data_IF_054395009329
#
_entry.id   IF_054395009329
#
_cell.length_a   1.000
_cell.length_b   1.000
_cell.length_c   1.000
_cell.angle_alpha   90.00
_cell.angle_beta   90.00
_cell.angle_gamma   90.00
#
_symmetry.space_group_name_H-M   'P 1'
#
loop_
_entity.id
_entity.type
_entity.pdbx_description
1 polymer ?
#
# COMPACT_ATOMS: atom_id res chain seq x y z
N UNK A 1 11.83 39.30 11.84
CA UNK A 1 10.73 38.73 11.03
C UNK A 1 9.66 39.12 12.17
N UNK A 2 8.69 39.15 12.10
CA UNK A 2 7.25 39.60 13.15
C UNK A 2 7.47 38.31 13.05
N UNK A 3 7.37 37.99 14.55
CA UNK A 3 6.36 37.13 15.61
C UNK A 3 5.48 37.32 15.83
N UNK A 4 4.21 36.97 15.25
CA UNK A 4 3.03 37.64 16.04
C UNK A 4 2.32 36.16 17.06
N UNK A 5 2.99 36.52 18.00
CA UNK A 5 2.30 35.60 18.86
C UNK A 5 0.50 36.30 19.17
N UNK A 6 -0.21 35.22 19.29
CA UNK A 6 -1.11 35.29 19.79
C UNK A 6 -1.46 35.78 20.92
N UNK A 7 -1.71 36.60 21.44
CA UNK A 7 -2.23 37.00 22.90
C UNK A 7 -3.89 36.70 22.78
N UNK A 8 -4.27 36.10 22.47
CA UNK A 8 -5.79 34.77 22.47
C UNK A 8 -6.35 34.52 24.77
N UNK A 9 -6.59 35.65 25.44
CA UNK A 9 -6.81 34.99 26.40
C UNK A 9 -7.39 34.41 26.77
N UNK A 10 -6.04 33.44 27.18
CA UNK A 10 -6.41 31.71 28.52
C UNK A 10 -7.43 31.45 29.11
N UNK A 11 -8.93 31.05 28.76
CA UNK A 11 -9.67 30.92 29.51
C UNK A 11 -9.37 29.30 29.98
N UNK A 12 -9.49 28.84 31.24
CA UNK A 12 -8.46 27.59 31.51
C UNK A 12 -9.32 26.55 31.00
N UNK A 13 -10.06 26.22 29.81
CA UNK A 13 -10.78 25.52 29.35
C UNK A 13 -10.10 25.11 28.05
N UNK A 14 -9.84 25.88 27.35
CA UNK A 14 -9.27 25.62 25.66
C UNK A 14 -7.90 26.88 25.81
N UNK A 15 -6.48 26.49 25.26
CA UNK A 15 -5.66 27.31 25.31
C UNK A 15 -5.19 27.80 23.80
N UNK A 16 -6.25 27.66 22.61
CA UNK A 16 -6.19 27.99 21.42
C UNK A 16 -7.44 27.34 20.85
N UNK A 17 -8.15 28.01 19.96
CA UNK A 17 -9.29 27.96 19.60
C UNK A 17 -10.11 28.87 18.13
N UNK A 18 -9.51 28.24 16.99
CA UNK A 18 -9.51 28.90 15.74
C UNK A 18 -11.04 28.51 15.19
N UNK A 19 -12.03 29.22 14.71
CA UNK A 19 -13.18 28.95 14.06
C UNK A 19 -13.27 30.27 12.83
N UNK A 20 -13.81 29.81 11.96
CA UNK A 20 -14.16 30.64 10.61
C UNK A 20 -15.99 30.17 10.71
N UNK A 21 -16.53 31.55 10.83
CA UNK A 21 -17.90 31.41 10.80
C UNK A 21 -18.73 31.46 9.24
N UNK A 22 -17.65 31.91 8.38
CA UNK A 22 -18.28 31.87 7.00
C UNK A 22 -17.13 32.07 5.87
N UNK A 23 -17.18 31.14 5.14
CA UNK A 23 -15.66 31.16 4.18
C UNK A 23 -14.27 29.90 4.54
N UNK A 24 -13.43 29.40 3.83
CA UNK A 24 -12.48 28.66 3.91
C UNK A 24 -11.51 28.90 4.95
N UNK A 25 -11.01 28.25 5.60
CA UNK A 25 -10.29 27.93 6.61
C UNK A 25 -8.84 27.70 5.81
N UNK A 26 -8.18 27.96 5.50
CA UNK A 26 -6.66 27.80 5.30
C UNK A 26 -5.69 27.61 5.51
N UNK A 27 -4.85 26.84 5.41
CA UNK A 27 -3.50 26.41 6.72
C UNK A 27 -1.98 26.20 5.88
N UNK A 28 -1.29 26.88 5.42
CA UNK A 28 -0.31 26.37 4.78
C UNK A 28 1.01 26.64 4.74
N UNK A 29 2.24 25.92 4.52
CA UNK A 29 3.24 26.36 4.89
C UNK A 29 3.99 26.51 3.64
N UNK A 30 4.27 27.29 2.88
CA UNK A 30 4.62 27.49 1.41
C UNK A 30 6.59 27.05 1.40
N UNK A 31 7.01 26.86 2.49
CA UNK A 31 8.66 26.89 2.19
C UNK A 31 9.07 26.23 3.28
N UNK A 32 8.01 25.44 4.11
CA UNK A 32 8.70 24.62 5.21
C UNK A 32 7.17 23.66 5.65
N UNK A 33 7.36 22.70 6.72
CA UNK A 33 6.60 21.95 7.39
C UNK A 33 5.62 22.93 7.86
N UNK A 34 4.37 22.01 8.46
CA UNK A 34 3.12 21.78 9.23
C UNK A 34 3.46 20.70 9.90
N UNK A 35 3.53 21.18 11.38
CA UNK A 35 3.32 19.99 12.38
C UNK A 35 2.51 20.19 13.23
N UNK A 36 1.15 18.91 13.64
CA UNK A 36 0.35 18.92 14.02
C UNK A 36 0.26 17.66 15.46
N UNK A 37 0.50 18.59 16.38
CA UNK A 37 0.80 16.86 17.12
C UNK A 37 -0.24 17.27 18.30
N UNK A 38 -0.55 15.91 19.26
CA UNK A 38 -1.54 16.07 20.69
C UNK A 38 -1.29 14.83 21.46
N UNK A 39 -1.05 15.10 22.80
CA UNK A 39 -0.74 14.15 24.14
C UNK A 39 -1.51 13.06 23.30
N UNK A 40 -3.38 13.49 23.66
CA UNK A 40 -4.21 12.78 24.26
C UNK A 40 -4.43 12.08 22.46
N UNK A 41 -6.21 12.28 22.36
CA UNK A 41 -6.66 12.72 20.98
C UNK A 41 -6.53 13.57 19.86
N UNK A 42 -6.10 13.14 18.51
CA UNK A 42 -6.43 14.11 17.10
C UNK A 42 -7.42 13.33 16.45
N UNK A 43 -8.52 14.66 15.91
CA UNK A 43 -9.76 14.20 15.05
C UNK A 43 -9.44 15.00 14.04
N UNK A 44 -9.95 14.21 12.69
CA UNK A 44 -10.09 15.70 11.36
C UNK A 44 -11.38 14.72 11.39
N UNK A 45 -12.32 15.65 11.13
CA UNK A 45 -13.74 15.40 10.87
C UNK A 45 -14.43 16.32 9.98
N UNK A 46 -15.17 15.48 8.74
CA UNK A 46 -15.82 16.77 7.67
C UNK A 46 -17.63 16.20 8.63
N UNK A 47 -18.15 17.37 8.16
CA UNK A 47 -19.58 17.05 8.82
C UNK A 47 -20.39 16.79 7.34
N UNK A 48 -20.01 17.59 6.51
CA UNK A 48 -20.90 17.39 5.25
C UNK A 48 -20.37 16.23 3.67
N UNK A 49 -18.98 16.63 3.91
CA UNK A 49 -18.09 15.98 2.48
C UNK A 49 -17.19 15.39 3.54
N UNK A 50 -15.89 14.75 2.22
CA UNK A 50 -14.87 13.96 2.80
C UNK A 50 -13.53 14.67 3.23
N UNK A 51 -12.99 13.55 3.88
CA UNK A 51 -11.54 14.22 4.20
C UNK A 51 -10.55 13.52 3.35
N UNK A 52 -9.85 14.60 2.62
CA UNK A 52 -9.03 14.69 1.61
C UNK A 52 -7.69 14.42 1.93
N UNK A 53 -6.51 13.41 1.92
CA UNK A 53 -5.28 12.98 1.87
C UNK A 53 -4.43 13.54 1.02
N UNK A 54 -3.72 14.37 0.45
CA UNK A 54 -3.00 14.43 -1.13
C UNK A 54 -1.56 14.52 -0.51
N UNK A 55 -0.63 13.42 -0.99
CA UNK A 55 0.76 14.10 -1.03
C UNK A 55 1.32 13.85 -2.37
N UNK A 56 2.40 14.60 -2.18
CA UNK A 56 3.85 14.90 -3.94
C UNK A 56 4.26 13.30 -3.83
N UNK A 57 4.16 12.53 -2.42
CA UNK A 57 5.13 11.78 -2.56
C UNK A 57 4.67 10.42 -1.96
N UNK A 58 4.70 10.74 -0.50
CA UNK A 58 4.43 9.47 0.32
C UNK A 58 3.21 9.74 1.25
N UNK A 59 1.77 8.61 1.49
CA UNK A 59 0.91 9.08 2.56
C UNK A 59 1.21 8.19 3.53
N UNK A 60 1.96 8.51 4.55
CA UNK A 60 1.99 7.03 5.63
C UNK A 60 1.69 6.90 7.14
N UNK A 61 0.60 6.52 7.44
CA UNK A 61 -0.60 6.44 8.73
C UNK A 61 0.65 5.16 9.39
N UNK A 62 1.17 5.34 10.77
CA UNK A 62 1.94 4.35 11.50
C UNK A 62 0.98 4.44 12.84
N UNK A 63 1.13 3.25 13.82
CA UNK A 63 0.76 3.51 15.59
C UNK A 63 2.08 2.84 15.44
N UNK A 64 2.18 2.89 16.88
CA UNK A 64 3.56 2.78 17.89
C UNK A 64 3.27 1.38 17.83
N UNK A 65 2.29 0.99 17.64
CA UNK A 65 2.49 -1.09 17.57
C UNK A 65 2.73 -1.50 16.07
N UNK A 66 3.10 -0.65 15.77
CA UNK A 66 3.93 -1.23 14.34
C UNK A 66 2.94 -1.15 13.02
N UNK A 67 1.43 -1.35 13.32
CA UNK A 67 0.61 -1.49 12.07
C UNK A 67 1.01 0.08 11.09
N UNK A 68 0.85 -0.09 9.65
CA UNK A 68 1.05 1.20 9.29
C UNK A 68 0.57 0.61 7.76
N UNK A 69 -0.44 1.75 6.87
CA UNK A 69 -0.44 1.80 5.87
C UNK A 69 0.17 2.92 5.01
N UNK A 70 1.06 2.70 4.30
CA UNK A 70 1.64 3.58 3.18
C UNK A 70 0.99 3.47 1.92
N UNK A 71 1.56 4.81 1.48
CA UNK A 71 1.09 5.07 -0.09
C UNK A 71 2.12 5.85 -0.96
N UNK A 72 2.92 5.15 -1.77
CA UNK A 72 4.10 5.75 -2.40
C UNK A 72 4.28 4.98 -3.57
N UNK A 73 4.72 5.55 -4.39
CA UNK A 73 5.22 5.33 -6.05
C UNK A 73 4.05 4.38 -6.57
N UNK A 74 2.60 4.84 -6.55
CA UNK A 74 1.70 4.13 -7.40
C UNK A 74 1.04 2.44 -6.40
N UNK A 75 1.61 2.52 -5.53
CA UNK A 75 1.46 0.92 -4.88
C UNK A 75 1.09 1.65 -3.25
N UNK A 76 0.31 0.16 -2.39
CA UNK A 76 -0.40 0.69 -1.32
C UNK A 76 0.41 -0.66 -0.66
N UNK A 77 1.00 -0.33 0.40
CA UNK A 77 1.55 -1.25 1.26
C UNK A 77 0.53 -1.47 2.90
N UNK A 78 0.05 -2.24 3.10
CA UNK A 78 -0.28 -2.35 4.27
C UNK A 78 0.58 -3.18 5.20
N UNK A 79 1.16 -2.60 6.46
CA UNK A 79 2.08 -3.88 7.23
C UNK A 79 1.75 -4.22 8.47
N UNK A 80 1.77 -5.27 9.18
CA UNK A 80 1.46 -5.34 10.89
C UNK A 80 2.40 -6.51 11.49
N UNK A 81 2.41 -6.14 11.94
CA UNK A 81 3.16 -7.73 12.97
C UNK A 81 2.31 -8.54 12.95
N UNK A 82 1.11 -8.46 13.58
CA UNK A 82 0.07 -9.29 13.61
C UNK A 82 -0.45 -10.23 11.97
N UNK A 83 -2.01 -10.58 12.55
CA UNK A 83 -2.94 -10.47 11.46
C UNK A 83 -3.79 -9.87 11.07
N UNK A 84 -4.00 -9.95 8.99
CA UNK A 84 -4.36 -8.91 8.58
C UNK A 84 -6.00 -9.33 8.47
N UNK A 85 -6.48 -8.64 9.53
CA UNK A 85 -8.44 -9.31 8.76
C UNK A 85 -8.79 -8.46 7.54
N UNK A 86 -9.29 -9.13 6.68
CA UNK A 86 -10.04 -8.64 5.89
C UNK A 86 -11.24 -9.06 5.67
N UNK A 87 -12.39 -8.54 5.93
CA UNK A 87 -13.63 -8.64 6.01
C UNK A 87 -14.55 -8.21 4.39
N UNK A 88 -14.50 -9.59 3.50
CA UNK A 88 -15.15 -9.15 2.37
C UNK A 88 -16.20 -10.23 2.00
N UNK A 89 -17.02 -9.68 1.07
CA UNK A 89 -18.16 -10.91 0.32
C UNK A 89 -17.33 -11.87 -0.35
N UNK A 90 -16.36 -11.76 -1.50
CA UNK A 90 -15.68 -12.52 -2.19
C UNK A 90 -14.23 -11.72 -2.25
N UNK A 91 -13.31 -12.93 -2.01
CA UNK A 91 -11.90 -12.78 -1.89
C UNK A 91 -10.83 -13.52 -3.12
N UNK A 92 -10.70 -12.81 -4.15
CA UNK A 92 -9.85 -13.07 -4.92
C UNK A 92 -8.48 -13.46 -4.86
N UNK A 93 -7.84 -14.05 -4.40
CA UNK A 93 -6.11 -14.02 -3.78
C UNK A 93 -5.79 -15.05 -5.57
N UNK A 94 -5.65 -14.23 -6.37
CA UNK A 94 -5.05 -15.29 -7.48
C UNK A 94 -3.63 -16.04 -7.35
N UNK A 95 -3.46 -17.10 -6.87
CA UNK A 95 -2.47 -17.60 -6.68
C UNK A 95 -1.62 -17.58 -7.83
N UNK A 96 -0.48 -18.18 -7.74
CA UNK A 96 0.42 -19.11 -8.94
C UNK A 96 -0.29 -19.91 -10.11
N UNK A 97 -0.36 -19.74 -11.11
CA UNK A 97 -0.81 -20.03 -12.37
C UNK A 97 0.24 -21.69 -12.35
N UNK A 98 -0.74 -22.90 -11.88
CA UNK A 98 0.20 -23.85 -11.95
C UNK A 98 -0.10 -24.40 -13.67
N UNK A 99 1.35 -23.76 -14.48
CA UNK A 99 1.31 -23.90 -16.01
C UNK A 99 1.24 -25.80 -15.63
N UNK A 100 0.38 -26.56 -16.36
CA UNK A 100 1.15 -28.49 -16.52
C UNK A 100 1.53 -27.88 -17.59
N UNK A 101 2.91 -28.38 -17.75
CA UNK A 101 3.58 -28.59 -18.71
C UNK A 101 3.66 -30.46 -19.45
N UNK A 102 2.84 -30.89 -20.02
CA UNK A 102 3.00 -32.18 -20.23
C UNK A 102 4.33 -32.40 -20.20
N UNK A 103 3.85 -33.68 -19.44
CA UNK A 103 5.63 -34.49 -19.57
C UNK A 103 5.80 -34.93 -20.74
N UNK A 104 7.04 -35.31 -21.33
CA UNK A 104 7.18 -35.55 -22.74
C UNK A 104 6.66 -37.43 -22.83
N UNK A 105 5.90 -37.66 -23.56
CA UNK A 105 5.75 -39.27 -23.29
C UNK A 105 6.94 -40.07 -24.03
N UNK A 106 8.04 -40.39 -22.87
CA UNK A 106 8.90 -41.53 -23.31
C UNK A 106 8.26 -42.75 -24.11
N UNK A 107 9.34 -43.29 -25.25
CA UNK A 107 8.61 -44.51 -25.50
C UNK A 107 8.89 -45.74 -24.86
N UNK A 108 7.87 -46.45 -25.24
CA UNK A 108 8.12 -47.50 -24.01
C UNK A 108 8.71 -48.95 -25.09
N UNK A 109 9.24 -48.85 -26.05
CA UNK A 109 10.07 -49.74 -26.95
C UNK A 109 10.89 -48.41 -27.65
N UNK A 110 12.24 -49.61 -27.78
CA UNK A 110 13.50 -48.92 -28.48
C UNK A 110 12.85 -48.78 -29.98
N UNK A 111 12.59 -47.20 -30.16
CA UNK A 111 12.50 -46.69 -31.39
C UNK A 111 13.64 -46.12 -32.47
N UNK A 112 14.29 -47.18 -32.96
CA UNK A 112 15.45 -46.78 -34.06
C UNK A 112 15.38 -45.60 -34.43
N UNK A 113 14.18 -44.92 -34.72
CA UNK A 113 14.36 -44.16 -35.70
C UNK A 113 14.22 -42.75 -34.67
N UNK A 114 13.80 -42.82 -33.39
CA UNK A 114 13.57 -41.99 -32.74
C UNK A 114 14.94 -41.34 -32.02
N UNK A 115 15.70 -42.80 -31.53
CA UNK A 115 17.20 -42.84 -30.44
C UNK A 115 17.91 -42.20 -32.04
N UNK A 116 17.86 -42.32 -33.48
CA UNK A 116 18.54 -41.54 -34.54
C UNK A 116 18.37 -39.55 -34.41
N UNK A 117 16.73 -39.40 -34.87
CA UNK A 117 16.40 -38.45 -34.23
C UNK A 117 16.93 -37.59 -33.30
N UNK A 118 16.63 -38.34 -31.77
CA UNK A 118 17.41 -38.11 -30.64
C UNK A 118 19.75 -37.12 -30.94
N UNK A 119 19.85 -38.07 -31.64
CA UNK A 119 21.41 -38.51 -31.22
C UNK A 119 21.61 -36.96 -32.40
N UNK A 120 21.03 -36.66 -33.00
CA UNK A 120 21.14 -35.49 -34.23
C UNK A 120 20.98 -34.36 -33.67
N UNK A 121 19.90 -34.18 -32.71
CA UNK A 121 19.48 -33.19 -31.66
C UNK A 121 19.88 -32.91 -30.46
N UNK A 122 20.85 -33.76 -30.63
CA UNK A 122 21.60 -33.57 -29.12
C UNK A 122 21.23 -33.91 -27.93
N UNK A 123 19.40 -34.47 -27.75
CA UNK A 123 18.83 -34.63 -27.17
C UNK A 123 18.92 -35.67 -26.07
N UNK A 124 19.23 -35.73 -24.50
CA UNK A 124 19.76 -36.88 -23.70
C UNK A 124 18.43 -37.98 -23.92
N UNK A 125 17.16 -37.95 -24.44
CA UNK A 125 16.00 -38.31 -24.18
C UNK A 125 15.49 -38.69 -25.91
N UNK A 126 14.26 -39.26 -25.88
CA UNK A 126 13.96 -39.53 -27.02
C UNK A 126 12.97 -39.46 -26.68
N UNK A 127 11.57 -38.04 -27.32
CA UNK A 127 10.62 -37.74 -27.10
C UNK A 127 9.80 -38.64 -28.47
N UNK A 128 8.35 -39.23 -27.92
CA UNK A 128 7.28 -39.41 -28.78
C UNK A 128 6.74 -38.06 -29.23
N UNK A 129 6.42 -37.42 -30.06
CA UNK A 129 6.20 -35.98 -30.93
C UNK A 129 4.44 -36.63 -30.80
#
# INVERSE_FOLDING_TARGET
MLAAAVDGGQTQANSLSLVSGEGALDLQAQSDEVRVQSKEGLKLISADAEVELAAGKTIHLAVAGGASVTIEGGNITVACPGTITVHASKKSFVGPVQRSAPLPLFPQSVCVECMLKAARAGAPFTVLQ
#
